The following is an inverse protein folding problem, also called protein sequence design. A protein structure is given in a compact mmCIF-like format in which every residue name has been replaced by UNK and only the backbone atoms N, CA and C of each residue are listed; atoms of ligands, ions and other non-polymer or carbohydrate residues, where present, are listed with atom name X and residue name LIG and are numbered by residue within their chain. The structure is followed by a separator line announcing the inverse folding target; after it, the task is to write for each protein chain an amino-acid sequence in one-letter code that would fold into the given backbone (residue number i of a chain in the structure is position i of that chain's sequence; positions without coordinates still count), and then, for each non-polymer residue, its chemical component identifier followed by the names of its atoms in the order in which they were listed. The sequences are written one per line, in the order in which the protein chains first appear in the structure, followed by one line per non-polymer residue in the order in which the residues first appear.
data_IF_128634934224
#
_entry.id   IF_128634934224
#
_cell.length_a   1.000
_cell.length_b   1.000
_cell.length_c   1.000
_cell.angle_alpha   90.00
_cell.angle_beta   90.00
_cell.angle_gamma   90.00
#
_symmetry.space_group_name_H-M   'P 1'
#
loop_
_entity.id
_entity.type
_entity.pdbx_description
1 polymer ?
#
# COMPACT_ATOMS: atom_id res chain seq x y z
N UNK A 1 61.92 -62.66 4.81
CA UNK A 1 61.80 -64.10 5.46
C UNK A 1 60.03 -63.49 6.24
N UNK A 2 58.94 -64.75 6.03
CA UNK A 2 57.95 -64.59 6.50
C UNK A 2 56.80 -64.10 6.18
N UNK A 3 55.35 -64.41 5.81
CA UNK A 3 54.92 -63.85 6.10
C UNK A 3 53.70 -65.45 6.86
N UNK A 4 52.71 -65.66 7.47
CA UNK A 4 51.31 -64.91 7.98
C UNK A 4 50.99 -65.31 8.80
N UNK A 5 49.64 -65.37 9.83
CA UNK A 5 48.93 -66.08 10.51
C UNK A 5 48.45 -65.14 11.69
N UNK A 6 47.15 -64.42 11.55
CA UNK A 6 45.97 -64.92 12.06
C UNK A 6 45.38 -65.60 13.09
N UNK A 7 44.67 -64.68 14.03
CA UNK A 7 43.46 -65.66 14.57
C UNK A 7 43.19 -66.26 16.09
N UNK A 8 41.68 -65.80 16.34
CA UNK A 8 41.50 -66.37 17.62
C UNK A 8 41.24 -65.11 18.59
N UNK A 9 39.91 -65.14 19.06
CA UNK A 9 38.76 -65.93 19.06
C UNK A 9 37.37 -65.07 19.72
N UNK A 10 36.38 -65.29 19.83
CA UNK A 10 34.85 -65.61 21.24
C UNK A 10 34.83 -64.05 22.19
N UNK A 11 34.31 -63.47 22.58
CA UNK A 11 32.91 -63.95 22.44
C UNK A 11 31.70 -63.24 23.31
N UNK A 12 30.59 -63.12 23.53
CA UNK A 12 29.87 -63.37 24.88
C UNK A 12 29.23 -61.82 25.30
N UNK A 13 28.60 -60.37 25.24
CA UNK A 13 27.86 -60.07 25.71
C UNK A 13 26.63 -59.63 25.11
N UNK A 14 25.45 -60.65 25.41
CA UNK A 14 24.30 -60.57 25.39
C UNK A 14 23.38 -59.76 26.33
N UNK A 15 21.98 -59.08 26.54
CA UNK A 15 21.15 -58.45 25.15
C UNK A 15 20.49 -56.97 25.21
N UNK A 16 19.31 -56.52 25.47
CA UNK A 16 18.41 -56.87 24.39
C UNK A 16 18.08 -55.46 24.19
N UNK A 17 17.25 -55.07 22.97
CA UNK A 17 16.37 -54.50 22.45
C UNK A 17 15.27 -53.12 23.37
N UNK A 18 15.84 -51.98 22.48
CA UNK A 18 14.52 -50.88 22.54
C UNK A 18 13.98 -50.69 21.04
N UNK A 19 14.26 -51.50 19.82
CA UNK A 19 13.80 -51.02 18.76
C UNK A 19 12.09 -50.59 18.82
N UNK A 20 11.77 -49.88 19.39
CA UNK A 20 10.19 -49.22 18.71
C UNK A 20 9.79 -48.77 17.87
N UNK A 21 10.12 -49.52 16.74
CA UNK A 21 8.96 -48.90 15.69
C UNK A 21 7.54 -48.21 15.80
N UNK A 22 7.70 -46.63 15.04
CA UNK A 22 6.15 -46.17 15.32
C UNK A 22 5.61 -46.25 13.87
N UNK A 23 4.62 -47.11 13.19
CA UNK A 23 4.21 -46.92 12.13
C UNK A 23 2.97 -45.97 12.53
N UNK A 24 2.06 -45.41 11.61
CA UNK A 24 0.82 -45.24 11.44
C UNK A 24 0.60 -43.44 11.36
N UNK A 25 0.98 -42.66 10.69
CA UNK A 25 0.15 -41.34 10.07
C UNK A 25 -1.15 -41.69 9.80
N UNK A 26 -2.39 -41.63 10.43
CA UNK A 26 -3.34 -41.67 10.56
C UNK A 26 -3.87 -40.57 9.55
N UNK A 27 -4.44 -40.44 8.18
CA UNK A 27 -5.39 -39.54 7.43
C UNK A 27 -6.22 -39.17 8.55
N UNK A 28 -6.50 -37.85 8.65
CA UNK A 28 -7.30 -37.05 9.56
C UNK A 28 -8.09 -36.54 8.19
N UNK A 29 -9.66 -37.11 8.35
CA UNK A 29 -10.61 -36.44 7.22
C UNK A 29 -10.80 -34.97 6.87
N UNK A 30 -11.31 -34.76 5.66
CA UNK A 30 -10.81 -33.43 5.28
C UNK A 30 -12.09 -32.38 5.72
N UNK A 31 -13.35 -33.14 6.47
CA UNK A 31 -14.06 -32.03 7.17
C UNK A 31 -14.05 -31.44 7.94
N UNK A 32 -13.16 -31.59 9.15
CA UNK A 32 -12.62 -31.28 10.52
C UNK A 32 -12.09 -30.01 10.23
N UNK A 33 -11.41 -29.60 9.49
CA UNK A 33 -10.71 -28.05 8.78
C UNK A 33 -11.40 -26.85 8.95
N UNK A 34 -12.77 -26.75 8.50
CA UNK A 34 -13.51 -25.49 8.45
C UNK A 34 -14.24 -24.96 9.60
N UNK A 35 -14.12 -25.38 11.12
CA UNK A 35 -14.57 -24.97 12.17
C UNK A 35 -14.16 -24.48 13.37
N UNK A 36 -12.80 -24.18 13.23
CA UNK A 36 -12.26 -23.42 14.33
C UNK A 36 -11.84 -22.01 14.07
N UNK A 37 -12.28 -20.77 14.55
CA UNK A 37 -11.44 -19.49 14.24
C UNK A 37 -10.04 -19.99 14.86
N UNK A 38 -9.21 -19.05 14.22
CA UNK A 38 -7.58 -18.76 14.63
C UNK A 38 -7.84 -18.18 15.89
N UNK A 39 -6.74 -18.91 16.78
CA UNK A 39 -6.62 -18.17 18.00
C UNK A 39 -5.58 -16.86 18.01
N UNK A 40 -6.53 -15.01 17.53
CA UNK A 40 -5.56 -13.88 17.56
C UNK A 40 -4.71 -13.90 18.95
N UNK A 41 -3.31 -13.95 18.84
CA UNK A 41 -2.92 -13.29 20.23
C UNK A 41 -3.16 -11.82 20.07
N UNK A 42 -3.36 -11.25 21.48
CA UNK A 42 -3.33 -9.95 21.24
C UNK A 42 -2.29 -8.95 20.76
N UNK A 43 -2.08 -8.35 20.13
CA UNK A 43 -1.22 -7.14 19.95
C UNK A 43 -0.48 -6.46 20.76
N UNK A 44 -0.17 -6.78 21.79
CA UNK A 44 0.91 -5.98 22.68
C UNK A 44 0.70 -4.27 21.84
N UNK A 45 -0.08 -3.47 22.78
CA UNK A 45 0.51 -1.77 22.73
C UNK A 45 1.65 -1.87 23.26
N UNK A 46 2.55 -0.90 22.10
CA UNK A 46 4.45 -0.88 22.39
C UNK A 46 4.04 -0.43 23.62
N UNK A 47 4.83 -0.33 24.37
CA UNK A 47 5.24 0.37 25.40
C UNK A 47 6.72 1.27 25.14
N UNK A 48 6.49 2.43 24.77
CA UNK A 48 7.74 3.03 24.87
C UNK A 48 6.89 4.50 24.64
N UNK A 49 6.46 5.69 25.38
CA UNK A 49 5.79 6.40 25.36
C UNK A 49 6.95 7.50 25.72
N UNK A 50 7.99 7.77 25.13
CA UNK A 50 9.37 8.49 25.40
C UNK A 50 9.76 9.49 24.16
N UNK A 51 9.24 9.07 22.64
CA UNK A 51 9.63 9.58 21.88
C UNK A 51 8.67 10.73 20.90
N UNK A 52 7.52 11.11 22.14
CA UNK A 52 6.80 12.20 21.45
C UNK A 52 6.94 13.71 20.92
N UNK A 53 7.86 13.89 20.18
CA UNK A 53 8.35 15.03 19.37
C UNK A 53 7.53 16.02 19.84
N UNK A 54 7.66 16.81 20.91
CA UNK A 54 6.79 18.09 21.48
C UNK A 54 6.29 19.37 20.34
N UNK A 55 6.65 19.13 19.20
CA UNK A 55 6.21 20.35 17.91
C UNK A 55 5.07 20.16 17.34
N UNK A 56 3.75 19.58 17.44
CA UNK A 56 2.64 19.12 16.72
C UNK A 56 1.65 19.38 18.08
N UNK A 57 1.23 20.59 18.22
CA UNK A 57 0.11 20.78 18.94
C UNK A 57 -1.29 20.96 18.97
N UNK A 58 -1.04 20.11 17.46
CA UNK A 58 -2.70 19.67 16.80
C UNK A 58 -2.66 18.11 17.32
N UNK A 59 -1.71 17.62 17.08
CA UNK A 59 -1.79 16.14 17.00
C UNK A 59 -2.04 15.72 19.27
N UNK A 60 -1.16 16.80 19.40
CA UNK A 60 -1.47 16.93 20.87
C UNK A 60 -2.69 16.67 21.76
N UNK A 61 -3.96 18.04 21.50
CA UNK A 61 -5.07 18.29 21.52
C UNK A 61 -5.80 16.88 21.06
N UNK A 62 -5.75 16.89 19.90
CA UNK A 62 -6.63 15.55 19.48
C UNK A 62 -6.47 14.30 20.42
N UNK A 63 -5.21 14.11 21.23
CA UNK A 63 -4.67 12.61 21.42
C UNK A 63 -4.97 12.76 22.84
N UNK A 64 -5.29 14.27 23.68
CA UNK A 64 -6.11 14.62 25.13
C UNK A 64 -7.44 14.78 25.17
N UNK A 65 -7.75 15.37 24.41
CA UNK A 65 -9.75 14.98 23.95
C UNK A 65 -9.73 13.57 24.31
N UNK A 66 -8.93 12.63 23.55
CA UNK A 66 -9.10 10.98 24.12
C UNK A 66 -9.13 10.38 25.30
N UNK A 67 -7.41 10.93 25.63
CA UNK A 67 -7.26 10.69 27.22
C UNK A 67 -8.02 10.86 28.22
N UNK A 68 -8.13 12.38 28.39
CA UNK A 68 -8.99 13.04 29.22
C UNK A 68 -10.57 12.33 29.54
N UNK A 69 -11.19 11.71 28.55
CA UNK A 69 -12.45 11.08 28.52
C UNK A 69 -12.75 9.74 28.90
N UNK A 70 -11.37 9.29 28.54
CA UNK A 70 -10.93 7.82 29.53
C UNK A 70 -10.96 7.79 30.90
N UNK A 71 -10.42 9.33 31.19
CA UNK A 71 -9.68 8.60 32.66
C UNK A 71 -11.34 9.67 33.56
N UNK A 72 -11.79 9.84 33.18
CA UNK A 72 -13.14 10.49 34.18
C UNK A 72 -14.82 9.80 33.96
N UNK A 73 -14.93 9.32 33.03
CA UNK A 73 -15.83 9.13 32.24
C UNK A 73 -16.21 7.99 31.49
N UNK A 74 -16.05 6.83 31.78
CA UNK A 74 -15.53 5.90 31.18
C UNK A 74 -17.05 4.77 30.81
N UNK A 75 -17.91 5.26 30.99
CA UNK A 75 -19.62 5.56 30.23
C UNK A 75 -19.99 6.23 28.71
N UNK A 76 -19.34 7.39 29.01
CA UNK A 76 -19.04 8.53 27.86
C UNK A 76 -18.29 7.72 26.83
N UNK A 77 -16.45 7.06 27.59
CA UNK A 77 -15.94 7.00 26.81
C UNK A 77 -16.18 5.69 25.61
N UNK A 78 -16.94 4.73 25.97
CA UNK A 78 -18.00 3.80 25.43
C UNK A 78 -19.10 4.19 24.54
N UNK A 79 -19.83 5.46 24.82
CA UNK A 79 -20.76 5.79 24.02
C UNK A 79 -20.40 6.28 22.95
N UNK A 80 -18.97 7.23 23.18
CA UNK A 80 -18.06 7.96 21.66
C UNK A 80 -17.31 6.90 21.30
N UNK A 81 -16.96 5.61 22.01
CA UNK A 81 -16.20 4.61 21.15
C UNK A 81 -17.71 3.35 20.37
N UNK A 82 -18.55 3.68 20.89
CA UNK A 82 -20.29 2.56 20.38
C UNK A 82 -20.93 3.76 19.53
N UNK A 83 -20.84 4.99 19.44
CA UNK A 83 -21.42 6.35 18.76
C UNK A 83 -20.58 6.01 17.06
N UNK A 84 -21.28 5.37 16.06
CA UNK A 84 -20.66 6.21 14.69
C UNK A 84 -20.93 7.27 14.18
N UNK A 85 -19.46 8.21 15.14
CA UNK A 85 -19.53 9.56 13.98
C UNK A 85 -19.95 9.59 12.44
N UNK A 86 -21.34 9.27 12.75
CA UNK A 86 -21.59 10.17 11.09
C UNK A 86 -21.22 11.15 10.54
N UNK A 87 -20.12 11.08 10.09
CA UNK A 87 -19.54 10.85 9.05
C UNK A 87 -20.47 10.25 8.10
N UNK A 88 -21.12 10.57 7.26
CA UNK A 88 -21.74 9.99 6.24
C UNK A 88 -20.19 9.15 5.18
N UNK A 89 -20.01 7.83 5.87
CA UNK A 89 -19.10 6.52 4.89
C UNK A 89 -20.67 6.16 4.11
N UNK A 90 -20.68 6.98 3.00
CA UNK A 90 -20.55 6.08 1.89
C UNK A 90 -19.66 5.14 2.31
N UNK A 91 -19.73 4.32 2.46
CA UNK A 91 -19.63 2.88 2.65
C UNK A 91 -20.07 2.42 1.34
N UNK A 92 -19.14 2.61 0.01
CA UNK A 92 -19.10 2.33 -1.10
C UNK A 92 -18.88 1.07 -0.89
N UNK A 93 -20.03 0.21 -0.88
CA UNK A 93 -20.39 -1.15 -0.82
C UNK A 93 -19.53 -1.80 -1.81
N UNK A 94 -18.78 -2.43 -1.63
CA UNK A 94 -17.42 -2.80 -2.28
C UNK A 94 -18.18 -3.16 -4.26
N UNK A 95 -17.26 -2.66 -4.69
CA UNK A 95 -17.84 -2.86 -6.08
C UNK A 95 -17.32 -4.40 -6.47
N UNK A 96 -18.64 -4.93 -7.02
CA UNK A 96 -18.39 -6.47 -6.94
C UNK A 96 -17.44 -6.56 -8.13
N UNK A 97 -16.32 -7.80 -8.40
CA UNK A 97 -15.47 -7.92 -9.32
C UNK A 97 -16.19 -8.29 -10.70
N UNK A 98 -17.77 -8.55 -10.82
CA UNK A 98 -18.93 -8.65 -11.81
C UNK A 98 -19.38 -7.47 -12.22
N UNK A 99 -18.83 -6.08 -11.72
CA UNK A 99 -19.46 -4.99 -12.54
C UNK A 99 -18.70 -4.69 -13.16
N UNK A 100 -17.38 -4.79 -14.09
CA UNK A 100 -16.60 -4.56 -14.83
C UNK A 100 -16.88 -5.49 -16.11
N UNK A 101 -18.08 -6.33 -15.78
CA UNK A 101 -18.08 -7.41 -17.02
C UNK A 101 -18.21 -6.72 -18.49
N UNK A 102 -19.29 -5.35 -18.54
CA UNK A 102 -19.56 -4.99 -19.80
C UNK A 102 -19.37 -3.44 -20.03
N UNK A 103 -18.42 -3.11 -19.09
CA UNK A 103 -18.10 -1.52 -19.61
C UNK A 103 -16.72 -1.62 -19.99
N UNK A 104 -16.54 -0.62 -21.22
CA UNK A 104 -14.94 -0.59 -21.40
C UNK A 104 -14.26 0.65 -20.05
N UNK A 105 -13.04 0.42 -20.35
CA UNK A 105 -12.05 1.79 -19.39
C UNK A 105 -12.54 3.05 -19.60
N UNK A 106 -12.82 3.16 -20.68
CA UNK A 106 -13.14 5.04 -21.34
C UNK A 106 -14.75 5.30 -20.34
N UNK A 107 -15.77 4.15 -20.90
CA UNK A 107 -16.95 4.66 -19.96
C UNK A 107 -16.85 4.45 -18.50
N UNK A 108 -16.01 3.59 -17.85
CA UNK A 108 -15.80 3.83 -16.58
C UNK A 108 -14.93 4.49 -16.17
N UNK A 109 -13.76 5.30 -16.45
CA UNK A 109 -13.09 6.90 -16.33
C UNK A 109 -14.36 7.78 -16.29
N UNK A 110 -15.18 7.76 -17.89
CA UNK A 110 -15.74 9.32 -17.68
C UNK A 110 -17.18 9.37 -16.93
N UNK A 111 -17.75 7.97 -16.61
CA UNK A 111 -18.72 8.09 -15.50
C UNK A 111 -17.89 8.80 -13.98
N UNK A 112 -16.90 8.37 -13.26
CA UNK A 112 -16.23 8.68 -12.55
C UNK A 112 -15.52 9.94 -12.42
N UNK A 113 -15.17 10.71 -13.69
CA UNK A 113 -14.54 12.03 -13.96
C UNK A 113 -16.27 12.91 -13.34
N UNK A 114 -16.98 12.49 -14.23
CA UNK A 114 -18.48 13.60 -13.88
C UNK A 114 -18.27 13.87 -12.22
N UNK A 115 -18.53 12.48 -11.83
CA UNK A 115 -18.60 12.24 -10.20
C UNK A 115 -17.75 13.18 -9.60
N UNK A 116 -16.24 12.78 -9.50
CA UNK A 116 -14.99 13.81 -9.30
C UNK A 116 -15.36 15.47 -9.25
N UNK A 117 -16.12 15.85 -10.37
CA UNK A 117 -16.39 17.16 -10.51
C UNK A 117 -17.52 17.60 -9.74
N UNK A 118 -18.26 16.94 -10.18
CA UNK A 118 -19.42 17.31 -9.05
C UNK A 118 -19.08 17.04 -7.07
N UNK A 119 -18.20 16.38 -6.91
CA UNK A 119 -17.51 16.41 -5.36
C UNK A 119 -16.30 17.44 -5.59
N UNK A 120 -16.13 18.20 -6.07
CA UNK A 120 -15.36 19.42 -6.17
C UNK A 120 -16.28 20.62 -5.67
N UNK A 121 -17.47 20.76 -5.31
CA UNK A 121 -18.54 22.01 -4.71
C UNK A 121 -18.46 21.36 -3.75
N UNK A 122 -18.42 20.07 -2.43
CA UNK A 122 -18.01 19.91 -1.86
C UNK A 122 -17.24 20.70 -0.48
N UNK A 123 -17.26 20.79 0.80
CA UNK A 123 -16.47 21.37 1.67
C UNK A 123 -15.58 20.57 1.94
N UNK A 124 -15.70 19.46 2.12
CA UNK A 124 -13.97 18.19 2.08
C UNK A 124 -13.39 18.06 0.88
N UNK A 125 -13.72 18.22 -0.19
CA UNK A 125 -13.50 18.31 -1.66
C UNK A 125 -11.55 18.00 -1.47
N UNK A 126 -10.89 19.19 -0.82
CA UNK A 126 -9.63 18.83 -0.75
C UNK A 126 -8.64 17.69 -0.29
N UNK A 127 -9.58 16.80 0.53
CA UNK A 127 -9.27 15.31 0.90
C UNK A 127 -10.04 14.65 0.40
N UNK A 128 -11.02 14.68 -0.05
CA UNK A 128 -11.91 13.23 -0.58
C UNK A 128 -11.66 13.21 -2.09
N UNK A 129 -11.87 14.58 -3.24
CA UNK A 129 -11.53 14.03 -4.55
C UNK A 129 -10.19 13.81 -5.16
N UNK A 130 -9.02 13.98 -3.96
CA UNK A 130 -7.43 13.08 -4.86
C UNK A 130 -7.88 11.59 -4.05
N UNK A 131 -8.51 11.69 -3.25
CA UNK A 131 -8.93 10.18 -2.75
C UNK A 131 -9.11 9.08 -3.53
N UNK A 132 -10.40 9.68 -4.05
CA UNK A 132 -11.43 9.16 -4.68
C UNK A 132 -10.66 8.93 -6.63
N UNK A 133 -10.09 10.10 -6.79
CA UNK A 133 -9.20 9.98 -8.08
C UNK A 133 -8.63 8.94 -8.17
N UNK A 134 -7.24 8.60 -7.00
CA UNK A 134 -6.43 7.31 -6.62
C UNK A 134 -7.36 5.96 -6.91
N UNK A 135 -8.65 6.00 -6.20
CA UNK A 135 -9.49 4.93 -6.03
C UNK A 135 -9.87 4.58 -7.05
N UNK A 136 -10.53 5.24 -8.12
CA UNK A 136 -10.76 5.66 -9.50
C UNK A 136 -10.01 4.71 -10.51
N UNK A 137 -8.63 5.66 -10.83
CA UNK A 137 -7.30 5.25 -11.39
C UNK A 137 -6.92 3.66 -11.15
N UNK A 138 -6.73 3.37 -9.47
CA UNK A 138 -6.62 1.77 -9.21
C UNK A 138 -7.72 0.87 -9.75
N UNK A 139 -8.80 1.11 -9.98
CA UNK A 139 -9.59 0.34 -9.71
C UNK A 139 -9.75 -0.30 -11.69
N UNK A 140 -9.99 1.12 -12.21
CA UNK A 140 -10.16 1.06 -13.74
C UNK A 140 -8.84 0.70 -14.56
N UNK A 141 -7.93 1.24 -13.87
CA UNK A 141 -6.44 0.01 -14.26
C UNK A 141 -6.27 -0.76 -13.92
N UNK A 142 -6.91 -1.47 -13.30
CA UNK A 142 -6.73 -2.82 -12.45
C UNK A 142 -5.13 -2.95 -11.57
N UNK A 143 -4.83 -1.84 -11.14
CA UNK A 143 -3.20 -1.77 -10.53
C UNK A 143 -2.97 -2.98 -9.52
N UNK A 144 -2.03 -3.03 -9.37
CA UNK A 144 -2.13 -4.06 -7.85
C UNK A 144 -1.54 -3.00 -7.00
N UNK A 145 -0.71 -2.16 -7.33
CA UNK A 145 -0.82 -0.80 -6.20
C UNK A 145 -1.07 0.48 -6.90
N UNK A 146 -1.42 1.32 -6.16
CA UNK A 146 -1.66 2.90 -6.07
C UNK A 146 -1.16 3.77 -4.90
N UNK A 147 -0.66 4.40 -5.16
CA UNK A 147 -0.21 6.08 -4.40
C UNK A 147 -0.19 6.84 -4.52
N UNK A 148 -0.87 7.81 -3.64
CA UNK A 148 -0.61 9.35 -3.65
C UNK A 148 -0.31 9.87 -2.65
N UNK A 149 1.08 10.48 -3.51
CA UNK A 149 2.02 11.87 -2.73
C UNK A 149 1.54 13.28 -2.71
N UNK A 150 1.70 13.57 -1.85
CA UNK A 150 1.11 14.85 -1.40
C UNK A 150 2.38 15.49 -0.69
N UNK A 151 2.92 17.06 -1.03
CA UNK A 151 3.28 17.80 -0.56
C UNK A 151 2.76 18.23 1.14
N UNK A 152 3.81 19.23 1.67
CA UNK A 152 3.34 19.91 2.89
C UNK A 152 2.33 21.11 1.93
N UNK A 153 1.56 21.80 2.73
CA UNK A 153 1.64 23.23 2.18
C UNK A 153 2.55 24.31 2.38
N UNK A 154 3.39 24.10 3.32
CA UNK A 154 5.11 24.30 3.42
C UNK A 154 5.57 23.43 3.67
N UNK A 155 6.86 23.03 2.98
CA UNK A 155 7.44 22.27 3.06
C UNK A 155 8.38 22.18 1.71
N UNK A 156 9.52 20.98 2.02
CA UNK A 156 9.77 20.09 0.54
C UNK A 156 9.62 18.71 0.68
N UNK A 157 9.24 18.62 -0.65
CA UNK A 157 8.73 16.75 -0.75
C UNK A 157 7.60 16.21 -0.75
N UNK A 158 7.32 15.56 -1.33
CA UNK A 158 6.13 14.78 -1.07
C UNK A 158 6.59 13.26 -0.48
N UNK A 159 5.01 13.31 0.32
CA UNK A 159 5.13 11.58 1.03
C UNK A 159 3.72 10.95 0.84
N UNK A 160 3.96 9.95 0.86
CA UNK A 160 2.96 8.94 0.30
C UNK A 160 1.86 9.08 1.61
N UNK A 161 0.42 9.79 1.39
CA UNK A 161 -0.80 10.25 2.19
C UNK A 161 -1.83 9.29 2.26
N UNK A 162 -2.05 8.04 0.72
CA UNK A 162 -2.39 7.06 0.77
C UNK A 162 -2.28 6.05 -0.12
N UNK A 163 -2.28 4.86 0.28
CA UNK A 163 -2.12 3.59 -0.49
C UNK A 163 -3.08 2.91 -0.92
N UNK A 164 -3.57 1.96 -1.77
CA UNK A 164 -4.68 1.06 -2.28
C UNK A 164 -3.34 0.07 -2.78
N UNK A 165 -4.39 -1.31 -2.61
CA UNK A 165 -3.91 -2.01 -2.86
C UNK A 165 -2.35 -3.41 -2.31
N UNK A 166 -1.35 -3.41 -3.00
CA UNK A 166 -0.02 -3.75 -2.03
C UNK A 166 0.38 -2.86 -1.43
N UNK A 167 0.55 -3.01 0.12
CA UNK A 167 1.51 -1.43 0.73
C UNK A 167 2.73 -1.47 0.29
N UNK A 168 3.34 -0.48 0.59
CA UNK A 168 4.59 0.12 0.42
C UNK A 168 5.70 -0.48 1.56
N UNK A 169 6.49 -1.28 1.32
CA UNK A 169 7.55 -1.89 2.05
C UNK A 169 8.49 -0.51 2.99
N UNK A 170 8.60 -0.73 4.33
CA UNK A 170 9.42 0.69 4.69
C UNK A 170 10.75 -0.17 4.26
N UNK A 171 11.48 1.07 4.45
CA UNK A 171 13.15 0.46 4.00
C UNK A 171 14.29 1.17 5.19
N UNK A 172 13.96 0.28 6.31
CA UNK A 172 14.27 0.82 7.47
C UNK A 172 13.39 2.07 7.85
N UNK A 173 13.62 3.36 8.81
CA UNK A 173 12.85 3.80 9.10
C UNK A 173 12.00 4.80 7.77
N UNK A 174 12.61 4.88 6.86
CA UNK A 174 12.61 5.58 5.72
C UNK A 174 11.07 5.04 4.37
N UNK A 175 10.27 6.12 4.67
CA UNK A 175 8.97 5.88 3.30
C UNK A 175 9.92 6.53 2.45
N UNK A 176 9.34 5.77 1.24
CA UNK A 176 9.45 6.54 -0.18
C UNK A 176 8.80 7.64 -0.27
N UNK A 177 10.02 9.08 -0.41
CA UNK A 177 9.55 9.98 -0.63
C UNK A 177 9.94 10.76 -2.50
N UNK A 178 9.67 11.66 -2.50
CA UNK A 178 9.88 12.11 -3.69
C UNK A 178 10.04 13.82 -3.63
N UNK A 179 11.13 14.24 -4.26
CA UNK A 179 11.15 16.00 -3.50
C UNK A 179 11.94 16.53 -5.45
N UNK A 180 10.60 17.23 -5.56
CA UNK A 180 10.64 18.09 -6.85
C UNK A 180 11.76 19.02 -7.24
N UNK A 181 11.96 19.96 -6.17
CA UNK A 181 13.15 20.46 -5.76
C UNK A 181 14.58 20.57 -6.23
N UNK A 182 15.02 19.14 -5.00
CA UNK A 182 16.09 18.87 -4.87
C UNK A 182 16.08 17.64 -5.36
N UNK A 183 15.10 16.59 -5.57
CA UNK A 183 15.80 15.73 -6.08
C UNK A 183 16.45 15.17 -7.76
N UNK A 184 16.97 14.34 -8.17
CA UNK A 184 17.42 14.09 -9.14
C UNK A 184 17.01 12.92 -9.86
N UNK A 185 16.49 11.98 -9.65
CA UNK A 185 15.69 11.16 -9.74
C UNK A 185 14.93 10.88 -10.86
N UNK A 186 14.20 10.20 -11.63
CA UNK A 186 12.98 9.92 -12.41
C UNK A 186 11.61 10.48 -11.43
N UNK A 187 11.48 10.45 -10.80
CA UNK A 187 9.96 11.11 -10.28
C UNK A 187 10.12 11.99 -10.37
N UNK A 188 11.39 13.25 -9.29
CA UNK A 188 11.48 14.09 -8.78
C UNK A 188 11.86 14.56 -10.40
N UNK A 189 11.94 14.42 -11.41
CA UNK A 189 12.00 15.01 -12.92
C UNK A 189 10.57 15.14 -13.42
N UNK A 190 10.10 13.92 -13.37
CA UNK A 190 8.72 13.99 -13.39
C UNK A 190 7.54 14.77 -13.40
N UNK A 191 7.91 14.93 -11.85
CA UNK A 191 7.20 16.08 -11.19
C UNK A 191 7.16 17.48 -11.31
N UNK A 192 8.75 18.41 -11.59
CA UNK A 192 9.01 19.36 -12.44
C UNK A 192 8.30 19.28 -13.99
N UNK A 193 8.33 18.68 -14.44
CA UNK A 193 8.36 18.75 -15.91
C UNK A 193 6.76 18.76 -16.16
N UNK A 194 5.61 17.87 -14.82
CA UNK A 194 4.24 17.89 -15.29
C UNK A 194 4.02 16.60 -16.73
N UNK A 195 4.82 16.04 -16.96
CA UNK A 195 5.01 15.10 -17.82
C UNK A 195 4.15 13.63 -16.97
N UNK A 196 2.62 13.22 -17.40
CA UNK A 196 1.94 12.26 -17.68
C UNK A 196 3.32 11.07 -17.90
N UNK A 197 3.35 9.77 -17.31
CA UNK A 197 4.47 9.30 -17.42
C UNK A 197 4.23 7.88 -17.52
N UNK A 198 3.39 7.13 -18.85
CA UNK A 198 3.47 5.01 -18.71
C UNK A 198 4.90 4.79 -18.62
N UNK A 199 5.65 4.46 -18.29
CA UNK A 199 6.88 3.61 -18.02
C UNK A 199 6.44 2.23 -18.19
N UNK A 200 6.67 1.42 -19.54
CA UNK A 200 6.42 0.37 -20.29
C UNK A 200 7.29 -0.73 -19.36
N UNK A 201 8.73 -0.11 -19.90
CA UNK A 201 9.85 -1.11 -19.22
C UNK A 201 11.01 -0.11 -18.13
N UNK A 202 10.84 -0.44 -16.89
CA UNK A 202 11.77 0.00 -15.96
C UNK A 202 12.87 0.08 -15.78
N UNK A 203 13.63 -1.07 -16.38
CA UNK A 203 15.22 -2.40 -16.86
C UNK A 203 15.59 -1.52 -17.90
N UNK A 204 15.02 -0.84 -18.80
CA UNK A 204 15.54 -0.18 -19.65
C UNK A 204 17.09 0.44 -19.20
N UNK A 205 18.05 0.83 -19.70
CA UNK A 205 19.26 1.34 -18.95
C UNK A 205 19.09 3.18 -19.06
N UNK A 206 18.33 3.55 -20.21
CA UNK A 206 17.86 5.26 -20.11
C UNK A 206 16.86 5.39 -18.33
N UNK A 207 16.18 4.66 -18.33
CA UNK A 207 15.13 4.58 -16.86
C UNK A 207 16.14 4.46 -15.65
N UNK A 208 16.59 3.10 -15.54
CA UNK A 208 16.72 2.20 -14.61
C UNK A 208 18.06 2.97 -13.81
N UNK A 209 19.01 3.92 -14.61
CA UNK A 209 20.11 4.54 -13.98
C UNK A 209 19.56 5.86 -13.39
N UNK A 210 18.20 6.20 -13.18
CA UNK A 210 17.39 7.64 -12.94
C UNK A 210 16.38 6.73 -11.53
N UNK A 211 16.43 5.70 -11.58
CA UNK A 211 15.45 4.96 -10.23
C UNK A 211 16.08 5.34 -9.28
N UNK A 212 15.24 5.69 -8.25
CA UNK A 212 15.87 6.02 -6.76
C UNK A 212 16.03 4.27 -6.06
N UNK A 213 17.40 4.61 -5.16
CA UNK A 213 17.47 3.52 -4.62
C UNK A 213 16.40 2.68 -3.70
N UNK A 214 15.41 4.01 -3.01
CA UNK A 214 13.82 3.53 -2.62
C UNK A 214 13.04 2.85 -2.98
N UNK A 215 12.67 3.03 -4.47
CA UNK A 215 11.87 2.10 -5.31
C UNK A 215 12.34 1.13 -5.76
N UNK A 216 13.91 0.94 -6.17
CA UNK A 216 14.20 -0.49 -6.20
C UNK A 216 14.61 -1.61 -5.09
N UNK A 217 14.57 -1.11 -4.01
CA UNK A 217 14.63 -1.95 -2.88
C UNK A 217 13.25 -1.96 -2.41
N UNK A 218 11.87 -0.82 -2.65
CA UNK A 218 11.01 -1.69 -2.23
C UNK A 218 9.66 -1.76 -2.75
N UNK A 219 9.65 -1.01 -4.02
CA UNK A 219 8.63 -1.31 -5.03
C UNK A 219 9.17 -2.56 -6.05
N UNK A 220 10.18 -2.15 -6.72
CA UNK A 220 11.38 -2.77 -7.85
C UNK A 220 9.53 -2.92 -9.24
N UNK A 221 9.41 -1.89 -9.51
CA UNK A 221 7.87 -2.44 -10.22
C UNK A 221 8.44 -2.38 -11.68
N UNK A 222 8.35 -3.33 -12.55
CA UNK A 222 8.96 -2.97 -14.67
C UNK A 222 7.92 -2.10 -14.97
N UNK A 223 6.45 -1.83 -14.77
CA UNK A 223 5.78 -1.15 -15.48
C UNK A 223 5.05 -0.37 -14.49
N UNK A 224 4.37 1.09 -14.67
CA UNK A 224 4.30 1.87 -14.02
C UNK A 224 3.72 2.97 -14.63
N UNK A 225 3.02 3.61 -14.21
CA UNK A 225 2.27 5.02 -14.04
C UNK A 225 2.66 6.39 -13.47
N UNK A 226 3.40 7.29 -13.64
CA UNK A 226 3.15 8.68 -12.86
C UNK A 226 2.28 9.43 -13.47
N UNK A 227 2.07 9.91 -12.99
CA UNK A 227 0.39 11.08 -12.96
C UNK A 227 0.93 12.35 -12.08
N UNK A 228 1.69 13.58 -12.40
CA UNK A 228 2.24 14.65 -11.29
C UNK A 228 1.01 14.93 -10.86
N UNK A 229 0.88 15.54 -9.90
CA UNK A 229 -0.47 16.26 -9.71
C UNK A 229 0.39 18.34 -9.49
N UNK A 230 -0.22 19.08 -10.60
CA UNK A 230 0.56 20.49 -10.86
C UNK A 230 -0.96 21.12 -11.03
N UNK A 231 -0.94 22.18 -10.01
CA UNK A 231 -2.07 23.74 -10.33
C UNK A 231 -0.99 24.84 -9.98
N UNK A 232 -1.43 25.64 -10.84
CA UNK A 232 -0.68 27.18 -11.26
C UNK A 232 0.29 27.01 -10.83
N UNK A 233 1.35 26.43 -11.80
CA UNK A 233 2.98 26.12 -12.06
C UNK A 233 3.54 25.39 -10.87
N UNK A 234 2.53 25.43 -9.49
CA UNK A 234 2.94 24.57 -8.29
C UNK A 234 2.83 22.91 -8.88
N UNK A 235 4.06 22.09 -8.02
CA UNK A 235 3.67 21.12 -7.80
C UNK A 235 3.43 20.44 -6.78
N UNK A 236 2.27 19.88 -6.71
CA UNK A 236 1.44 19.31 -5.19
C UNK A 236 1.06 17.97 -5.00
N UNK A 237 1.63 17.07 -5.62
CA UNK A 237 2.10 15.76 -5.59
C UNK A 237 2.12 14.79 -6.57
N UNK A 238 1.80 13.93 -6.32
CA UNK A 238 1.78 12.58 -7.83
C UNK A 238 1.11 11.65 -7.15
N UNK A 239 0.96 11.04 -8.29
CA UNK A 239 0.25 9.85 -8.36
C UNK A 239 0.64 8.54 -8.63
N UNK A 240 1.38 7.78 -8.11
CA UNK A 240 1.91 6.27 -8.63
C UNK A 240 0.70 5.60 -9.38
N UNK A 241 1.23 4.70 -9.85
CA UNK A 241 0.21 2.78 -10.39
C UNK A 241 1.53 2.01 -10.84
N UNK A 242 1.41 0.75 -10.22
CA UNK A 242 2.22 -0.27 -10.69
C UNK A 242 1.13 -1.36 -11.02
N UNK A 243 1.87 -2.71 -11.79
CA UNK A 243 1.40 -3.65 -12.52
C UNK A 243 2.39 -4.64 -11.81
N UNK A 244 1.74 -5.57 -11.25
CA UNK A 244 2.60 -7.16 -10.93
C UNK A 244 3.62 -7.32 -12.39
N UNK A 245 4.68 -7.70 -11.99
CA UNK A 245 5.55 -8.08 -13.28
C UNK A 245 5.12 -9.46 -14.32
N UNK A 246 4.42 -8.66 -15.53
CA UNK A 246 3.78 -9.85 -16.49
C UNK A 246 3.14 -8.59 -17.59
N UNK A 247 2.72 -7.14 -17.55
CA UNK A 247 2.10 -6.93 -18.68
C UNK A 247 2.12 -5.45 -18.32
N UNK A 248 2.40 -4.55 -19.09
CA UNK A 248 1.67 -3.29 -18.92
C UNK A 248 1.09 -2.70 -18.95
N UNK A 249 0.16 -0.78 -18.58
CA UNK A 249 -0.77 -0.78 -19.12
C UNK A 249 -0.95 -0.64 -20.35
N UNK A 250 -2.04 -0.96 -20.76
CA UNK A 250 -2.47 -0.64 -22.19
C UNK A 250 -3.45 0.34 -22.36
N UNK A 251 -3.22 1.78 -22.71
CA UNK A 251 -4.14 2.89 -22.53
C UNK A 251 -4.00 3.48 -24.01
N UNK A 252 -5.30 3.28 -24.74
CA UNK A 252 -5.01 4.27 -26.32
C UNK A 252 -5.20 5.17 -25.75
N UNK A 253 -5.14 6.33 -26.37
CA UNK A 253 -5.42 7.90 -26.73
C UNK A 253 -6.49 8.41 -25.41
N UNK A 254 -7.73 7.78 -25.81
CA UNK A 254 -8.76 7.81 -25.33
C UNK A 254 -8.75 7.80 -23.97
N UNK A 255 -8.64 6.51 -23.36
CA UNK A 255 -8.20 6.08 -22.11
C UNK A 255 -7.04 6.96 -21.07
N UNK A 256 -5.87 7.55 -22.12
CA UNK A 256 -5.18 7.98 -21.33
C UNK A 256 -5.58 9.81 -20.72
N UNK A 257 -6.36 10.27 -22.33
CA UNK A 257 -7.24 11.68 -21.72
C UNK A 257 -7.81 11.71 -21.04
N UNK A 258 -8.75 10.28 -20.20
CA UNK A 258 -9.47 10.14 -19.33
C UNK A 258 -8.83 10.25 -18.10
N UNK A 259 -7.93 9.56 -18.35
CA UNK A 259 -6.64 9.37 -16.87
C UNK A 259 -6.08 10.57 -16.57
N UNK A 260 -5.58 11.69 -17.45
CA UNK A 260 -5.40 13.16 -17.31
C UNK A 260 -6.92 13.80 -16.22
N UNK A 261 -7.56 13.41 -16.98
CA UNK A 261 -8.93 14.19 -16.90
C UNK A 261 -9.29 13.76 -14.94
N UNK A 262 -9.13 12.53 -14.78
CA UNK A 262 -9.18 12.04 -13.19
C UNK A 262 -7.87 12.96 -12.68
N UNK A 263 -6.81 12.78 -13.15
CA UNK A 263 -6.09 13.33 -12.12
C UNK A 263 -5.74 15.21 -11.69
N UNK A 264 -5.88 15.82 -13.33
CA UNK A 264 -7.06 17.10 -13.31
C UNK A 264 -8.24 17.36 -12.19
N UNK A 265 -9.21 16.36 -11.60
CA UNK A 265 -10.13 16.87 -10.70
C UNK A 265 -9.17 16.63 -9.33
N UNK A 266 -8.48 16.09 -9.03
CA UNK A 266 -7.25 15.61 -8.44
C UNK A 266 -6.60 17.44 -7.64
N UNK A 267 -6.07 17.65 -8.66
CA UNK A 267 -5.52 19.35 -8.52
C UNK A 267 -5.92 20.34 -8.40
N UNK A 268 -7.60 20.08 -9.42
CA UNK A 268 -8.49 21.25 -8.92
C UNK A 268 -8.55 21.27 -7.38
N UNK A 269 -9.01 19.99 -6.84
CA UNK A 269 -9.18 19.84 -5.22
C UNK A 269 -8.21 20.23 -4.46
N UNK A 270 -6.87 20.76 -4.87
CA UNK A 270 -6.01 21.04 -4.04
C UNK A 270 -5.53 22.11 -4.04
N UNK A 271 -6.15 23.04 -5.21
CA UNK A 271 -5.89 24.59 -5.01
C UNK A 271 -6.75 25.44 -3.93
#
# INVERSE_FOLDING_TARGET
MFTPTSDRADGAHSPPDDASAQPGAALVPLHERLQRPPDFPALQLCPDARQLDERDPLALHQNLGRMVTAAHLPDEALAVRASPQRSETLRWRGWRANDLADTTLADFLSRHTRALGDALLRSDARHEVPRQALQVLWQGLQARRAVLHLGPDSGDGFRPVRVLGLPLRRLGQAVWQVSPLHGHDLFSRLCVDGADSLIDDARRPQIARHLPPAFVQGLNARHFLVLPIQARGRQLGMIYLDRADGEPFTLDAQAMQLVREVRNQAALALL
#
